data_IF_223207381884
#
_entry.id   IF_223207381884
#
_cell.length_a   1.000
_cell.length_b   1.000
_cell.length_c   1.000
_cell.angle_alpha   90.00
_cell.angle_beta   90.00
_cell.angle_gamma   90.00
#
_symmetry.space_group_name_H-M   'P 1'
#
loop_
_entity.id
_entity.type
_entity.pdbx_description
1 polymer ?
#
# COMPACT_ATOMS: atom_id res chain seq x y z
N UNK A 1 13.58 -19.40 -20.90
CA UNK A 1 13.03 -19.57 -19.41
C UNK A 1 13.23 -18.31 -18.43
N UNK A 2 11.77 -18.57 -17.79
CA UNK A 2 11.55 -16.94 -16.65
C UNK A 2 12.70 -17.14 -15.70
N UNK A 3 13.52 -16.29 -15.78
CA UNK A 3 14.86 -15.94 -14.41
C UNK A 3 14.12 -16.05 -12.97
N UNK A 4 12.46 -15.59 -12.97
CA UNK A 4 12.02 -15.38 -11.40
C UNK A 4 11.32 -16.64 -11.41
N UNK A 5 11.09 -16.76 -10.00
CA UNK A 5 10.65 -17.56 -9.67
C UNK A 5 9.09 -17.15 -8.87
N UNK A 6 9.41 -16.00 -8.59
CA UNK A 6 8.43 -15.35 -7.51
C UNK A 6 8.25 -13.59 -8.25
N UNK A 7 7.17 -13.27 -8.21
CA UNK A 7 6.83 -11.67 -8.22
C UNK A 7 6.42 -11.06 -6.98
N UNK A 8 6.76 -10.41 -6.56
CA UNK A 8 6.58 -9.44 -5.46
C UNK A 8 5.65 -8.05 -5.33
N UNK A 9 5.05 -7.78 -4.73
CA UNK A 9 4.09 -6.92 -5.51
C UNK A 9 4.04 -5.22 -4.16
N UNK A 10 4.37 -4.14 -4.00
CA UNK A 10 3.78 -3.12 -3.13
C UNK A 10 2.06 -3.26 -4.12
N UNK A 11 1.15 -2.66 -2.59
CA UNK A 11 -0.12 -2.83 -2.89
C UNK A 11 -0.61 -0.52 -3.63
N UNK A 12 -0.22 -0.07 -2.71
CA UNK A 12 -0.67 1.34 -2.66
C UNK A 12 0.35 2.25 -3.88
N UNK A 13 -0.29 2.39 -4.60
CA UNK A 13 0.41 2.75 -6.38
C UNK A 13 0.85 2.36 -7.39
N UNK A 14 0.58 0.54 -6.42
CA UNK A 14 1.67 -0.68 -7.86
C UNK A 14 0.17 -1.66 -7.93
N UNK A 15 -0.46 -2.10 -7.02
CA UNK A 15 -1.80 -2.93 -7.56
C UNK A 15 -3.19 -1.98 -7.78
N UNK A 16 -3.08 -1.35 -6.37
CA UNK A 16 -3.99 -0.18 -6.21
C UNK A 16 -4.07 0.88 -6.17
N UNK A 17 -4.83 2.03 -6.88
CA UNK A 17 -4.67 3.22 -6.88
C UNK A 17 -5.50 3.80 -5.92
N UNK A 18 -5.09 4.39 -4.93
CA UNK A 18 -5.38 4.64 -3.59
C UNK A 18 -5.40 6.27 -3.88
N UNK A 19 -5.04 6.89 -4.45
CA UNK A 19 -4.91 8.42 -4.57
C UNK A 19 -6.03 9.00 -3.81
N UNK A 20 -7.18 8.79 -4.50
CA UNK A 20 -8.21 9.39 -4.25
C UNK A 20 -8.73 8.94 -2.76
N UNK A 21 -8.77 8.25 -2.46
CA UNK A 21 -9.50 7.44 -1.08
C UNK A 21 -8.38 8.00 0.54
N UNK A 22 -7.20 8.14 -0.26
CA UNK A 22 -6.02 9.05 0.76
C UNK A 22 -6.45 10.78 0.51
N UNK A 23 -6.59 11.17 -0.61
CA UNK A 23 -6.32 12.42 -0.78
C UNK A 23 -7.45 13.72 -0.18
N UNK A 24 -9.03 13.07 -0.92
CA UNK A 24 -9.95 13.67 -0.42
C UNK A 24 -9.81 13.67 1.01
N UNK A 25 -9.66 12.14 2.06
CA UNK A 25 -10.04 12.57 3.50
C UNK A 25 -8.76 13.45 3.94
N UNK A 26 -7.80 13.71 3.42
CA UNK A 26 -6.61 14.32 3.95
C UNK A 26 -7.21 15.75 3.41
N UNK A 27 -8.17 16.22 2.32
CA UNK A 27 -8.31 17.60 2.31
C UNK A 27 -9.42 18.14 3.26
N UNK A 28 -10.49 16.70 3.78
CA UNK A 28 -11.45 17.31 5.03
C UNK A 28 -10.46 17.07 6.41
N UNK A 29 -9.19 16.42 6.45
CA UNK A 29 -8.86 17.07 7.75
C UNK A 29 -7.64 18.18 7.64
N UNK A 30 -7.33 18.45 6.73
CA UNK A 30 -6.43 20.03 6.52
C UNK A 30 -7.81 21.21 7.00
N UNK A 31 -8.92 21.24 6.00
CA UNK A 31 -10.21 21.76 6.46
C UNK A 31 -10.20 21.74 8.26
N UNK A 32 -10.34 20.96 8.37
CA UNK A 32 -11.02 20.24 9.87
C UNK A 32 -9.73 21.63 10.80
N UNK A 33 -8.67 21.20 10.61
CA UNK A 33 -7.51 21.30 12.08
C UNK A 33 -7.20 22.89 11.18
N UNK A 34 -6.93 23.44 10.45
CA UNK A 34 -6.44 24.62 9.99
C UNK A 34 -7.71 25.72 9.75
N UNK A 35 -8.48 25.35 9.25
CA UNK A 35 -9.77 26.21 8.38
C UNK A 35 -9.40 26.25 6.70
N UNK A 36 -8.67 25.89 6.06
CA UNK A 36 -8.03 26.14 4.79
C UNK A 36 -8.89 25.03 3.76
N UNK A 37 -9.55 25.42 2.89
CA UNK A 37 -9.99 25.08 1.76
C UNK A 37 -8.81 24.92 0.66
N UNK A 38 -7.81 23.42 0.69
CA UNK A 38 -7.13 23.03 -0.30
C UNK A 38 -7.57 22.05 -1.29
N UNK A 39 -7.32 22.77 -2.58
CA UNK A 39 -7.73 21.52 -3.73
C UNK A 39 -7.06 20.62 -3.57
N UNK A 40 -7.47 19.61 -4.52
CA UNK A 40 -6.94 18.03 -5.08
C UNK A 40 -5.82 18.31 -5.38
N UNK A 41 -5.23 18.98 -6.50
CA UNK A 41 -3.85 19.25 -6.97
C UNK A 41 -3.10 19.75 -5.52
N UNK A 42 -3.23 20.62 -4.65
CA UNK A 42 -2.38 21.06 -4.01
C UNK A 42 -1.63 19.79 -2.98
N UNK A 43 -3.26 18.91 -2.55
CA UNK A 43 -2.56 17.50 -1.58
C UNK A 43 -1.50 16.71 -2.43
N UNK A 44 -1.85 16.43 -3.60
CA UNK A 44 -1.08 15.56 -4.24
C UNK A 44 -0.10 15.21 -4.16
N UNK A 45 1.07 16.40 -3.30
CA UNK A 45 2.37 16.37 -2.83
C UNK A 45 2.86 15.52 -1.60
N UNK A 46 1.52 14.96 -1.38
CA UNK A 46 1.58 14.27 -0.23
C UNK A 46 1.39 12.77 -0.06
N UNK A 47 1.13 12.23 -2.05
CA UNK A 47 0.45 11.15 -2.23
C UNK A 47 1.83 10.08 -1.61
N UNK A 48 3.51 10.59 -1.85
CA UNK A 48 4.07 9.88 -1.43
C UNK A 48 5.26 9.69 0.02
N UNK A 49 4.33 10.53 0.89
CA UNK A 49 4.80 10.66 1.92
C UNK A 49 4.24 9.86 3.21
N UNK A 50 4.89 9.40 4.14
CA UNK A 50 4.53 8.51 4.95
C UNK A 50 3.19 9.30 6.10
N UNK A 51 2.23 9.12 6.31
CA UNK A 51 1.05 10.13 7.12
C UNK A 51 1.87 10.30 8.28
N UNK A 52 2.57 10.31 9.04
CA UNK A 52 2.89 10.92 10.37
C UNK A 52 3.96 12.33 9.76
N UNK A 53 5.17 12.11 8.41
CA UNK A 53 5.17 13.01 7.98
C UNK A 53 4.35 13.92 7.50
N UNK A 54 2.81 13.62 6.59
CA UNK A 54 2.17 14.78 6.32
C UNK A 54 1.36 15.59 7.83
N UNK A 55 1.27 14.93 8.48
CA UNK A 55 0.96 15.41 9.68
C UNK A 55 2.27 16.32 9.99
N UNK A 56 3.47 16.52 10.33
CA UNK A 56 4.41 17.06 10.50
C UNK A 56 4.47 18.19 9.74
N UNK A 57 4.65 18.15 8.34
CA UNK A 57 4.86 19.17 7.39
C UNK A 57 3.59 20.28 7.82
N UNK A 58 1.65 19.65 7.79
CA UNK A 58 0.81 20.50 8.26
C UNK A 58 0.96 20.82 9.53
N UNK A 59 2.27 20.85 10.29
CA UNK A 59 2.52 21.58 11.33
C UNK A 59 0.97 21.42 12.27
N UNK A 60 0.52 19.96 12.28
CA UNK A 60 -0.89 19.20 13.08
C UNK A 60 -0.31 19.28 14.84
N UNK A 61 -1.19 19.84 15.36
CA UNK A 61 -0.64 19.70 17.21
C UNK A 61 -0.44 18.72 18.02
N UNK A 62 -1.65 17.70 17.55
CA UNK A 62 -2.14 16.02 17.66
C UNK A 62 -1.34 15.45 16.76
N UNK A 63 -0.76 15.19 16.16
CA UNK A 63 -0.48 14.33 14.93
C UNK A 63 -1.15 13.00 15.54
N UNK A 64 -0.69 12.09 16.57
CA UNK A 64 -1.12 10.55 16.09
C UNK A 64 -3.00 10.91 16.52
N UNK A 65 -3.48 11.40 17.25
CA UNK A 65 -5.33 11.91 16.91
C UNK A 65 -5.69 11.86 15.80
N UNK A 66 -5.05 13.07 14.90
CA UNK A 66 -5.09 13.02 14.05
C UNK A 66 -5.17 12.47 12.73
N UNK A 67 -3.95 11.85 12.49
CA UNK A 67 -3.32 10.78 11.67
C UNK A 67 -4.34 9.81 11.83
N UNK A 68 -5.00 9.08 13.28
CA UNK A 68 -5.85 8.02 13.27
C UNK A 68 -7.39 8.42 12.84
N UNK A 69 -7.66 9.83 12.74
CA UNK A 69 -8.72 10.49 12.41
C UNK A 69 -8.47 10.30 10.73
N UNK A 70 -7.99 10.69 10.43
CA UNK A 70 -7.55 10.16 8.58
C UNK A 70 -7.66 9.22 8.19
N UNK A 71 -6.79 8.29 8.91
CA UNK A 71 -7.10 6.55 8.88
C UNK A 71 -8.65 6.30 8.72
N UNK A 72 -9.52 6.54 9.78
CA UNK A 72 -10.63 6.21 9.86
C UNK A 72 -11.13 6.83 8.22
N UNK A 73 -11.56 8.30 8.19
CA UNK A 73 -11.92 8.81 6.98
C UNK A 73 -11.24 7.81 5.62
N UNK A 74 -10.17 7.51 5.47
CA UNK A 74 -9.77 6.47 4.22
C UNK A 74 -10.78 5.35 4.49
N UNK A 75 -10.45 4.68 5.31
CA UNK A 75 -11.26 3.02 5.48
C UNK A 75 -13.37 3.63 5.34
N UNK A 76 -13.69 4.51 5.61
CA UNK A 76 -14.91 5.22 5.33
C UNK A 76 -15.12 5.71 4.18
N UNK A 77 -14.16 5.86 2.88
CA UNK A 77 -13.79 6.30 1.91
C UNK A 77 -14.92 5.22 0.80
N UNK A 78 -16.16 6.26 0.21
CA UNK A 78 -17.31 5.39 -0.47
C UNK A 78 -16.55 4.93 -1.61
N UNK A 79 -15.58 4.77 -1.86
CA UNK A 79 -15.07 4.42 -3.24
C UNK A 79 -13.90 3.40 -3.20
N UNK A 80 -13.38 3.55 -1.97
CA UNK A 80 -12.49 2.58 -1.44
C UNK A 80 -10.94 2.83 -2.65
N UNK A 81 -10.05 1.79 -2.86
CA UNK A 81 -8.92 1.13 -3.37
C UNK A 81 -9.78 1.08 -4.66
N UNK A 82 -8.94 1.10 -5.90
CA UNK A 82 -9.32 1.43 -7.58
C UNK A 82 -8.20 -0.11 -7.96
N UNK A 83 -8.28 -0.91 -8.12
CA UNK A 83 -7.18 -1.52 -9.46
C UNK A 83 -6.54 -0.79 -10.60
N UNK A 84 -5.78 -1.02 -10.57
CA UNK A 84 -5.41 -0.61 -11.76
C UNK A 84 -5.92 -1.39 -12.98
N UNK A 85 -5.74 -0.72 -13.82
CA UNK A 85 -6.41 -1.42 -15.38
C UNK A 85 -5.34 -2.39 -15.81
N UNK A 86 -5.87 -3.85 -16.03
CA UNK A 86 -4.96 -5.10 -16.65
C UNK A 86 -4.05 -5.71 -14.97
N UNK A 87 -4.02 -5.12 -14.42
CA UNK A 87 -3.39 -5.75 -12.59
C UNK A 87 -3.99 -7.25 -12.96
N UNK A 88 -5.37 -7.07 -12.55
CA UNK A 88 -5.88 -9.07 -12.68
C UNK A 88 -5.52 -9.84 -13.55
N UNK A 89 -5.88 -9.24 -14.52
CA UNK A 89 -4.85 -10.23 -16.35
C UNK A 89 -3.87 -10.91 -15.84
N UNK A 90 -2.70 -10.17 -15.55
CA UNK A 90 -1.43 -9.98 -14.62
C UNK A 90 -1.53 -10.98 -13.64
N UNK A 91 -1.90 -10.70 -13.00
CA UNK A 91 -2.30 -11.74 -11.46
C UNK A 91 -2.51 -13.17 -12.06
N UNK A 92 -3.61 -13.25 -12.91
CA UNK A 92 -4.37 -14.50 -13.62
C UNK A 92 -3.00 -15.15 -14.50
N UNK A 93 -2.10 -14.56 -15.07
CA UNK A 93 -1.73 -15.01 -16.26
C UNK A 93 0.00 -15.67 -15.46
N UNK A 94 -0.16 -14.56 -14.34
CA UNK A 94 0.98 -15.53 -13.96
C UNK A 94 0.71 -16.22 -12.47
N UNK A 95 -0.73 -16.60 -12.03
CA UNK A 95 -1.16 -17.74 -11.54
C UNK A 95 -1.69 -19.04 -12.27
N UNK A 96 -1.25 -19.12 -13.92
CA UNK A 96 -1.16 -19.99 -14.75
C UNK A 96 0.48 -20.52 -15.37
N UNK A 97 0.78 -19.73 -14.52
CA UNK A 97 2.44 -20.00 -14.93
C UNK A 97 3.04 -20.36 -13.35
N UNK A 98 3.81 -21.27 -13.60
CA UNK A 98 4.66 -21.97 -12.41
C UNK A 98 5.64 -20.70 -12.04
N UNK A 99 4.91 -19.50 -11.60
CA UNK A 99 5.18 -18.45 -10.88
C UNK A 99 4.68 -17.73 -9.21
N UNK A 100 5.21 -18.01 -8.29
CA UNK A 100 4.79 -17.66 -7.29
C UNK A 100 4.61 -15.88 -7.00
N UNK A 101 3.33 -15.41 -6.35
CA UNK A 101 2.83 -13.63 -6.26
C UNK A 101 3.16 -13.80 -4.58
N UNK A 102 2.99 -12.64 -4.24
CA UNK A 102 3.05 -12.02 -3.24
C UNK A 102 3.08 -10.76 -2.63
N UNK A 103 2.61 -10.23 -1.83
CA UNK A 103 2.91 -8.65 -1.34
C UNK A 103 3.52 -8.68 -0.47
N UNK A 104 4.18 -7.08 -0.45
CA UNK A 104 4.27 -6.46 0.70
C UNK A 104 4.30 -4.97 0.88
N UNK A 105 3.55 -4.92 1.78
CA UNK A 105 3.27 -3.45 1.89
C UNK A 105 3.19 -2.89 3.47
N UNK A 106 2.82 -1.40 3.34
CA UNK A 106 2.63 -0.67 4.85
C UNK A 106 1.23 -0.94 5.30
N UNK A 107 0.42 -1.49 4.43
CA UNK A 107 -0.80 -1.80 5.02
C UNK A 107 -0.89 -2.61 6.26
N UNK A 108 -1.85 -1.93 7.12
CA UNK A 108 -2.10 -3.05 8.30
C UNK A 108 -2.87 -4.27 7.96
N UNK A 109 -3.34 -4.97 8.60
CA UNK A 109 -4.17 -6.58 8.42
C UNK A 109 -5.42 -6.14 7.92
N UNK A 110 -6.17 -5.22 9.28
CA UNK A 110 -7.53 -4.86 8.64
C UNK A 110 -7.55 -4.26 7.42
N UNK A 111 -6.43 -3.12 7.10
CA UNK A 111 -6.81 -2.16 5.25
C UNK A 111 -6.33 -3.16 4.21
N UNK A 112 -5.43 -4.43 4.38
CA UNK A 112 -5.66 -5.47 3.70
C UNK A 112 -6.37 -6.45 3.31
N UNK A 113 -7.65 -6.54 5.13
CA UNK A 113 -8.60 -7.16 4.47
C UNK A 113 -9.28 -6.18 3.67
N UNK A 114 -9.94 -5.00 3.81
CA UNK A 114 -10.79 -4.46 3.67
C UNK A 114 -10.45 -4.11 1.75
N UNK A 115 -9.32 -3.68 1.80
CA UNK A 115 -8.70 -3.48 0.03
C UNK A 115 -8.21 -4.30 -0.05
N UNK A 116 -8.19 -5.41 -0.24
CA UNK A 116 -6.87 -6.13 -1.23
C UNK A 116 -8.04 -7.24 -1.03
N UNK A 117 -8.61 -8.36 0.21
CA UNK A 117 -8.98 -9.75 0.43
C UNK A 117 -10.42 -9.65 -0.28
N UNK A 118 -11.57 -8.43 0.06
CA UNK A 118 -12.88 -8.24 -0.30
C UNK A 118 -12.78 -8.27 -1.73
N UNK A 119 -11.68 -7.69 -2.03
CA UNK A 119 -11.87 -7.52 -3.88
C UNK A 119 -11.04 -9.03 -4.28
N UNK A 120 -11.21 -9.86 -3.72
CA UNK A 120 -10.67 -11.75 -3.94
C UNK A 120 -8.96 -11.55 -4.65
N UNK A 121 -8.40 -10.31 -4.75
CA UNK A 121 -7.13 -10.65 -4.75
C UNK A 121 -6.28 -11.64 -4.41
N UNK A 122 -6.73 -11.75 -2.66
CA UNK A 122 -5.99 -12.49 -1.78
C UNK A 122 -5.92 -14.03 -2.20
N UNK A 123 -6.62 -14.36 -3.39
CA UNK A 123 -6.60 -16.13 -4.02
C UNK A 123 -5.33 -15.88 -5.35
N UNK A 124 -4.71 -15.09 -5.53
CA UNK A 124 -3.37 -14.85 -6.35
C UNK A 124 -2.11 -15.04 -5.57
N UNK A 125 -2.38 -14.61 -4.36
CA UNK A 125 -1.07 -14.48 -2.90
C UNK A 125 -0.87 -16.06 -2.30
N UNK A 126 0.48 -16.20 -2.91
CA UNK A 126 1.21 -17.79 -1.96
C UNK A 126 1.69 -16.88 -0.78
N UNK A 127 2.07 -15.62 -0.43
CA UNK A 127 2.41 -14.49 0.89
C UNK A 127 1.73 -13.45 0.97
N UNK A 128 1.77 -12.58 2.10
CA UNK A 128 1.56 -11.26 2.55
C UNK A 128 2.53 -10.96 3.29
N UNK A 129 3.17 -10.27 3.52
CA UNK A 129 3.80 -9.31 4.70
C UNK A 129 3.33 -8.05 4.68
N UNK A 130 2.77 -7.56 6.18
CA UNK A 130 1.97 -6.38 6.19
C UNK A 130 3.00 -5.94 7.24
N UNK A 131 1.90 -4.37 7.79
CA UNK A 131 2.91 -3.39 8.92
C UNK A 131 3.38 -4.20 9.90
N UNK A 132 2.14 -4.84 10.45
CA UNK A 132 1.98 -6.20 11.74
C UNK A 132 3.15 -7.20 11.55
N UNK A 133 3.47 -7.39 10.60
CA UNK A 133 4.39 -8.30 10.30
C UNK A 133 5.63 -8.17 11.02
N UNK A 134 6.28 -7.57 10.77
CA UNK A 134 7.38 -6.61 10.89
C UNK A 134 7.83 -5.91 11.95
N UNK A 135 9.22 -5.86 12.69
CA UNK A 135 9.32 -4.42 13.57
C UNK A 135 9.55 -3.49 12.40
N UNK A 136 10.75 -3.21 11.63
CA UNK A 136 10.84 -2.17 10.69
C UNK A 136 10.41 -2.28 9.02
N UNK A 137 10.03 -1.63 8.54
CA UNK A 137 9.02 -1.29 7.69
C UNK A 137 9.85 -0.47 6.35
N UNK A 138 9.38 -0.61 5.28
CA UNK A 138 9.89 0.01 4.16
C UNK A 138 10.81 1.31 4.27
N UNK A 139 11.80 1.62 3.80
CA UNK A 139 12.90 1.30 3.03
C UNK A 139 14.02 -0.21 3.62
N UNK A 140 13.72 -0.24 5.16
CA UNK A 140 14.27 -1.68 5.74
C UNK A 140 13.87 -2.82 4.84
N UNK A 141 15.29 -3.95 4.96
CA UNK A 141 15.08 -4.83 4.16
C UNK A 141 14.36 -5.79 4.90
N UNK A 142 13.81 -5.88 6.06
CA UNK A 142 13.15 -6.75 6.85
C UNK A 142 11.82 -7.05 6.36
N UNK A 143 11.07 -6.34 5.93
CA UNK A 143 9.77 -6.94 5.04
C UNK A 143 9.67 -8.14 3.82
N UNK A 144 10.75 -7.33 3.12
CA UNK A 144 11.37 -8.13 1.74
C UNK A 144 11.44 -9.41 1.74
N UNK A 145 12.66 -9.37 3.12
CA UNK A 145 13.45 -10.79 3.33
C UNK A 145 12.48 -11.70 4.44
N UNK A 146 11.34 -11.48 5.10
CA UNK A 146 10.23 -11.90 5.59
C UNK A 146 9.46 -12.59 4.57
N UNK A 147 8.87 -12.24 3.54
CA UNK A 147 8.08 -13.00 2.49
C UNK A 147 9.15 -13.66 1.44
N UNK A 148 10.79 -13.56 1.67
CA UNK A 148 11.22 -14.58 0.69
C UNK A 148 11.42 -15.72 1.44
N UNK A 149 11.70 -15.50 3.01
CA UNK A 149 11.57 -16.88 3.59
C UNK A 149 10.13 -17.56 3.51
N UNK A 150 9.15 -16.93 3.43
CA UNK A 150 7.62 -17.34 3.43
C UNK A 150 7.37 -17.97 2.43
N UNK A 151 7.64 -17.55 1.15
CA UNK A 151 8.06 -18.17 -0.35
C UNK A 151 9.32 -19.24 -0.26
N UNK A 152 10.02 -19.41 0.68
CA UNK A 152 10.76 -20.33 0.51
C UNK A 152 12.03 -20.42 -0.54
N UNK A 153 12.24 -18.66 -1.22
CA UNK A 153 13.19 -18.63 -2.39
C UNK A 153 14.01 -17.63 -2.00
N UNK A 154 15.18 -17.45 -2.89
CA UNK A 154 16.30 -16.57 -2.53
C UNK A 154 15.94 -15.69 -3.48
N UNK A 155 16.68 -14.19 -2.29
CA UNK A 155 16.38 -12.79 -3.67
C UNK A 155 16.73 -12.78 -5.19
N UNK A 156 17.30 -13.35 -5.37
CA UNK A 156 18.18 -13.80 -6.89
C UNK A 156 16.99 -14.39 -7.36
N UNK A 157 15.88 -15.20 -7.27
CA UNK A 157 14.80 -15.94 -8.13
C UNK A 157 13.27 -14.50 -7.76
N UNK A 158 13.40 -13.81 -7.12
CA UNK A 158 12.49 -13.20 -7.29
C UNK A 158 12.48 -11.80 -7.74
N UNK A 159 11.54 -10.76 -8.23
CA UNK A 159 11.28 -9.43 -8.69
C UNK A 159 10.52 -8.83 -7.69
N UNK A 160 10.74 -7.68 -7.15
CA UNK A 160 10.03 -6.84 -6.87
C UNK A 160 9.57 -5.44 -7.57
N UNK A 161 7.66 -5.45 -7.45
CA UNK A 161 7.55 -4.36 -7.94
C UNK A 161 6.87 -3.22 -7.29
N UNK A 162 7.46 -2.20 -7.09
CA UNK A 162 6.96 -1.10 -6.41
C UNK A 162 6.74 0.60 -7.16
N UNK A 163 6.35 1.07 -6.74
CA UNK A 163 6.01 2.38 -7.25
C UNK A 163 6.75 3.99 -6.63
N UNK A 164 7.07 3.16 -5.49
CA UNK A 164 7.71 4.46 -3.97
C UNK A 164 9.66 4.17 -4.31
N UNK A 165 10.04 5.37 -3.83
CA UNK A 165 12.21 5.04 -3.55
C UNK A 165 12.12 4.67 -2.29
N UNK A 166 10.79 4.16 -1.70
CA UNK A 166 11.26 3.21 -0.16
C UNK A 166 10.52 1.95 -0.52
N UNK A 167 10.32 1.30 -1.77
CA UNK A 167 10.16 -0.03 -2.13
C UNK A 167 11.77 -0.48 -2.42
#
# INVERSE_FOLDING_TARGET
MNPYKAIIYDIDGTVLNTINMNMYPLMRIIKEETGEDWTFEEVLRFVTYPGMKVMEELQIKDKEKTYARWVKYVNEYEEGAVLYDGIQEVMEAFQAAPILQAVVSAKTKEQYQIDFVEKGLDQYMAAAVLADDTQKHKPDPEPLLECLKRLGINAADALYVGDGLSD
#
